data_IF_365710701356
#
_entry.id   IF_365710701356
#
_cell.length_a   1.000
_cell.length_b   1.000
_cell.length_c   1.000
_cell.angle_alpha   90.00
_cell.angle_beta   90.00
_cell.angle_gamma   90.00
#
_symmetry.space_group_name_H-M   'P 1'
#
loop_
_entity.id
_entity.type
_entity.pdbx_description
1 polymer ?
#
# COMPACT_ATOMS: atom_id res chain seq x y z
N UNK A 1 5.11 35.38 10.11
CA UNK A 1 3.95 34.22 10.48
C UNK A 1 4.04 33.81 11.79
N UNK A 2 3.49 33.61 12.45
CA UNK A 2 2.62 32.60 13.67
C UNK A 2 2.59 31.42 13.28
N UNK A 3 3.31 30.21 13.84
CA UNK A 3 3.17 29.22 13.28
C UNK A 3 1.42 29.01 13.36
N UNK A 4 0.63 28.02 12.76
CA UNK A 4 -0.23 27.97 12.84
C UNK A 4 -0.46 27.13 14.49
N UNK A 5 -1.39 27.39 15.26
CA UNK A 5 -1.36 26.61 16.35
C UNK A 5 -2.06 24.72 15.88
N UNK A 6 -0.84 23.83 15.94
CA UNK A 6 -1.81 23.08 15.77
C UNK A 6 -2.32 22.11 17.13
N UNK A 7 -3.73 22.43 17.32
CA UNK A 7 -4.46 21.98 18.21
C UNK A 7 -4.28 20.20 17.55
N UNK A 8 -3.70 19.22 19.01
CA UNK A 8 -4.39 17.66 19.39
C UNK A 8 -5.11 17.58 20.20
N UNK A 9 -6.14 16.64 20.03
CA UNK A 9 -6.91 16.17 21.12
C UNK A 9 -6.59 14.84 21.91
N UNK A 10 -5.90 14.71 22.75
CA UNK A 10 -5.64 13.36 23.71
C UNK A 10 -7.07 12.58 23.77
N UNK A 11 -6.92 10.95 23.78
CA UNK A 11 -7.99 10.09 24.12
C UNK A 11 -7.16 9.35 24.48
N UNK A 12 -7.06 9.23 26.68
CA UNK A 12 -6.55 8.38 27.17
C UNK A 12 -7.71 7.04 26.93
N UNK A 13 -6.95 5.64 26.70
CA UNK A 13 -7.37 4.66 26.84
C UNK A 13 -6.88 3.51 27.95
N UNK A 14 -8.18 2.85 28.36
CA UNK A 14 -7.98 1.62 29.13
C UNK A 14 -6.65 0.79 28.57
N UNK A 15 -6.07 0.32 29.32
CA UNK A 15 -5.05 -0.59 29.14
C UNK A 15 -5.58 -1.90 28.69
N UNK A 16 -5.46 -2.20 27.70
CA UNK A 16 -5.63 -3.84 26.74
C UNK A 16 -5.20 -4.46 27.47
N UNK A 17 -5.48 -5.54 28.31
CA UNK A 17 -5.19 -6.58 29.34
C UNK A 17 -5.01 -8.03 28.36
N UNK A 18 -4.88 -8.80 28.57
CA UNK A 18 -5.70 -9.89 28.04
C UNK A 18 -6.48 -10.88 29.05
N UNK A 19 -7.76 -11.17 28.67
CA UNK A 19 -8.70 -11.98 29.43
C UNK A 19 -7.95 -12.90 29.78
N UNK A 20 -7.61 -13.58 31.09
CA UNK A 20 -6.75 -15.00 31.46
C UNK A 20 -7.49 -15.52 31.98
N UNK A 21 -9.18 -14.98 32.36
CA UNK A 21 -10.09 -15.92 33.35
C UNK A 21 -11.85 -15.52 33.54
N UNK A 22 -12.85 -16.31 32.88
CA UNK A 22 -13.78 -15.80 32.94
C UNK A 22 -14.53 -15.87 34.18
N UNK A 23 -14.74 -14.35 34.74
CA UNK A 23 -15.30 -13.90 36.31
C UNK A 23 -15.81 -12.86 35.53
N UNK A 24 -17.02 -12.40 36.43
CA UNK A 24 -17.84 -11.26 36.60
C UNK A 24 -17.26 -9.35 35.99
N UNK A 25 -15.99 -9.74 36.38
CA UNK A 25 -14.90 -8.44 36.00
C UNK A 25 -14.87 -8.23 33.95
N UNK A 26 -15.00 -9.78 33.41
CA UNK A 26 -14.62 -9.47 31.88
C UNK A 26 -15.72 -8.20 30.90
N UNK A 27 -16.98 -8.19 31.09
CA UNK A 27 -17.63 -7.37 30.72
C UNK A 27 -16.98 -6.54 30.93
N UNK A 28 -16.20 -6.06 31.78
CA UNK A 28 -16.03 -4.43 31.83
C UNK A 28 -14.36 -4.33 31.25
N UNK A 29 -13.73 -5.02 31.32
CA UNK A 29 -12.73 -5.29 30.22
C UNK A 29 -13.05 -5.27 29.13
N UNK A 30 -13.73 -5.83 28.56
CA UNK A 30 -14.47 -6.42 27.33
C UNK A 30 -14.79 -4.92 26.83
N UNK A 31 -15.61 -3.89 27.14
CA UNK A 31 -16.13 -2.61 27.21
C UNK A 31 -15.06 -1.50 26.74
N UNK A 32 -14.09 -1.80 28.01
CA UNK A 32 -12.85 -1.08 28.08
C UNK A 32 -11.92 -1.19 26.51
N UNK A 33 -11.68 -2.65 26.22
CA UNK A 33 -11.12 -3.45 25.03
C UNK A 33 -11.59 -2.37 23.72
N UNK A 34 -12.97 -2.55 24.01
CA UNK A 34 -14.11 -1.93 22.90
C UNK A 34 -13.48 -0.75 22.42
N UNK A 35 -13.92 -0.19 23.51
CA UNK A 35 -13.68 1.98 23.35
C UNK A 35 -12.59 2.11 23.07
N UNK A 36 -11.39 1.21 23.91
CA UNK A 36 -10.08 1.19 22.98
C UNK A 36 -9.98 1.26 21.30
N UNK A 37 -10.12 0.31 21.24
CA UNK A 37 -10.35 -0.27 19.62
C UNK A 37 -11.17 0.76 19.09
N UNK A 38 -12.35 1.52 19.55
CA UNK A 38 -12.74 2.26 18.94
C UNK A 38 -12.08 3.93 18.81
N UNK A 39 -11.19 4.09 19.79
CA UNK A 39 -10.67 5.30 20.10
C UNK A 39 -9.45 5.18 19.13
N UNK A 40 -9.06 3.94 18.89
CA UNK A 40 -8.08 3.42 17.85
C UNK A 40 -8.58 4.14 16.05
N UNK A 41 -9.34 3.86 16.11
CA UNK A 41 -10.23 3.60 14.54
C UNK A 41 -10.39 4.97 14.56
N UNK A 42 -10.02 6.14 15.22
CA UNK A 42 -10.82 7.32 14.99
C UNK A 42 -9.54 8.44 15.16
N UNK A 43 -8.81 7.73 15.81
CA UNK A 43 -7.77 8.39 15.95
C UNK A 43 -6.67 8.56 15.02
N UNK A 44 -5.59 9.03 14.66
CA UNK A 44 -4.76 9.81 13.40
C UNK A 44 -3.29 8.83 13.43
N UNK A 45 -2.97 8.91 15.08
CA UNK A 45 -1.79 8.70 15.66
C UNK A 45 -1.77 8.02 17.07
N UNK A 46 -1.35 6.33 17.41
CA UNK A 46 -1.38 5.94 18.42
C UNK A 46 -0.35 6.13 19.33
N UNK A 47 -0.01 6.56 20.24
CA UNK A 47 0.52 6.24 21.18
C UNK A 47 0.99 5.08 22.36
N UNK A 48 2.04 4.30 22.05
CA UNK A 48 1.62 3.34 22.87
C UNK A 48 3.11 3.42 24.07
N UNK A 49 2.79 3.14 25.54
CA UNK A 49 3.47 3.95 26.59
C UNK A 49 3.97 2.39 27.44
N UNK A 50 5.29 2.26 27.59
CA UNK A 50 5.53 1.21 27.73
C UNK A 50 6.27 1.27 28.81
N UNK A 51 6.72 0.47 29.88
CA UNK A 51 7.04 0.55 30.97
C UNK A 51 8.80 0.11 31.04
N UNK A 52 9.71 1.21 31.19
CA UNK A 52 10.76 0.97 31.01
C UNK A 52 11.39 -0.28 31.97
N UNK A 53 11.09 -0.22 33.27
CA UNK A 53 11.55 -1.17 34.29
C UNK A 53 11.32 -2.74 33.81
N UNK A 54 10.37 -3.14 33.07
CA UNK A 54 10.12 -4.30 32.38
C UNK A 54 11.16 -4.63 30.88
N UNK A 55 11.77 -4.02 30.27
CA UNK A 55 12.81 -4.23 29.66
C UNK A 55 13.01 -4.80 27.95
N UNK A 56 12.09 -5.40 28.37
CA UNK A 56 11.61 -6.44 27.21
C UNK A 56 9.88 -5.88 27.31
N UNK A 57 9.67 -5.75 25.59
CA UNK A 57 8.85 -5.40 25.17
C UNK A 57 7.63 -7.03 25.25
N UNK A 58 6.63 -6.62 25.96
CA UNK A 58 5.91 -7.92 26.54
C UNK A 58 5.00 -8.26 25.07
N UNK A 59 4.47 -9.63 24.74
CA UNK A 59 3.68 -9.99 24.28
C UNK A 59 2.32 -9.30 23.86
N UNK A 60 1.96 -8.43 24.43
CA UNK A 60 0.72 -7.63 24.79
C UNK A 60 0.87 -6.21 24.25
N UNK A 61 1.88 -5.73 24.54
CA UNK A 61 2.61 -4.37 24.07
C UNK A 61 2.47 -4.47 22.41
N UNK A 62 3.45 -5.61 22.32
CA UNK A 62 3.65 -6.05 20.77
C UNK A 62 2.20 -6.50 19.61
N UNK A 63 1.29 -6.86 20.53
CA UNK A 63 -0.11 -7.11 20.18
C UNK A 63 -1.07 -5.60 19.64
N UNK A 64 -0.98 -4.80 20.79
CA UNK A 64 -1.59 -3.20 20.94
C UNK A 64 -0.99 -2.49 19.49
N UNK A 65 0.42 -3.01 19.28
CA UNK A 65 1.66 -1.94 18.47
C UNK A 65 0.59 -2.61 17.11
N UNK A 66 0.40 -3.69 16.53
CA UNK A 66 0.39 -4.44 15.48
C UNK A 66 -1.20 -4.06 15.16
N UNK A 67 -2.11 -3.99 16.29
CA UNK A 67 -3.59 -3.71 16.28
C UNK A 67 -3.73 -2.23 15.52
N UNK A 68 -2.51 -1.46 16.30
CA UNK A 68 -2.63 0.24 15.68
C UNK A 68 -2.09 0.67 14.41
N UNK A 69 -0.81 -0.38 13.85
CA UNK A 69 -0.85 -0.39 11.96
C UNK A 69 -1.50 -1.53 11.70
N UNK A 70 -2.20 -2.33 12.13
CA UNK A 70 -3.03 -2.74 11.20
C UNK A 70 -4.48 -2.33 10.79
N UNK A 71 -5.03 -1.01 12.05
CA UNK A 71 -5.79 -0.13 12.00
C UNK A 71 -5.45 0.93 11.05
N UNK A 72 -4.50 0.66 10.30
CA UNK A 72 -3.63 1.89 9.35
C UNK A 72 -3.23 3.36 10.08
N UNK A 73 -3.10 3.68 11.17
CA UNK A 73 -2.77 4.20 11.98
C UNK A 73 -1.13 4.74 12.56
N UNK A 74 -0.47 5.46 12.42
CA UNK A 74 0.49 6.15 12.87
C UNK A 74 1.13 5.66 14.13
N UNK A 75 2.36 4.87 14.90
CA UNK A 75 2.50 4.79 15.79
C UNK A 75 3.90 5.51 16.46
N UNK A 76 3.61 5.82 17.64
CA UNK A 76 5.00 6.52 18.54
C UNK A 76 4.72 5.52 19.48
N UNK A 77 5.94 5.33 20.49
CA UNK A 77 6.47 4.47 21.10
C UNK A 77 6.90 5.35 22.38
N UNK A 78 6.63 5.20 23.32
CA UNK A 78 7.11 6.03 24.57
C UNK A 78 7.30 5.09 25.82
N UNK A 79 9.06 5.40 26.10
CA UNK A 79 9.33 4.08 27.20
C UNK A 79 9.48 5.18 28.00
N UNK A 80 8.13 5.49 29.20
CA UNK A 80 7.96 5.86 30.60
C UNK A 80 9.08 5.14 31.45
N UNK A 81 8.80 6.06 32.65
CA UNK A 81 9.92 5.62 33.84
C UNK A 81 11.31 5.55 33.88
N UNK A 82 11.83 5.99 32.78
CA UNK A 82 13.15 6.40 32.86
C UNK A 82 14.34 6.44 33.87
N UNK A 83 13.28 7.28 35.04
CA UNK A 83 14.09 7.63 35.97
C UNK A 83 14.67 6.34 36.94
N UNK A 84 13.73 5.31 36.72
CA UNK A 84 13.87 3.87 37.21
C UNK A 84 15.32 3.46 36.95
N UNK A 85 15.90 3.57 35.49
CA UNK A 85 17.08 2.80 34.76
C UNK A 85 18.29 3.86 35.43
N UNK A 86 18.53 4.74 36.05
CA UNK A 86 19.63 5.85 36.52
C UNK A 86 20.47 5.04 37.05
N UNK A 87 20.72 3.55 37.61
CA UNK A 87 21.37 2.83 37.84
C UNK A 87 21.51 1.82 36.99
N UNK A 88 21.34 1.88 36.01
CA UNK A 88 21.58 0.47 34.85
C UNK A 88 22.72 0.83 34.31
N UNK A 89 22.98 -0.20 33.56
CA UNK A 89 24.42 -0.22 32.39
C UNK A 89 24.40 -0.29 31.41
N UNK A 90 23.25 0.54 30.84
CA UNK A 90 22.35 0.74 29.84
C UNK A 90 21.98 2.65 29.68
N UNK A 91 22.48 3.41 28.25
CA UNK A 91 22.01 4.67 28.34
C UNK A 91 20.61 4.66 27.65
N UNK A 92 20.50 5.42 27.97
CA UNK A 92 18.47 5.97 27.22
C UNK A 92 18.99 5.12 25.65
N UNK A 93 19.68 5.71 25.46
CA UNK A 93 20.33 5.70 23.86
C UNK A 93 19.86 3.96 23.77
N UNK A 94 20.65 2.91 23.97
CA UNK A 94 20.74 2.04 24.11
C UNK A 94 19.54 0.99 24.33
N UNK A 95 18.36 1.82 25.28
CA UNK A 95 17.40 0.95 25.64
C UNK A 95 16.43 1.45 24.35
N UNK A 96 16.54 2.74 24.04
CA UNK A 96 15.78 3.03 22.89
C UNK A 96 15.76 2.32 21.86
N UNK A 97 17.20 2.19 21.40
CA UNK A 97 17.52 1.13 19.92
C UNK A 97 16.97 0.25 20.28
N UNK A 98 17.19 -1.14 21.51
CA UNK A 98 16.82 -2.24 21.83
C UNK A 98 15.21 -2.08 22.07
N UNK A 99 14.76 -1.32 22.11
CA UNK A 99 13.01 -1.75 22.14
C UNK A 99 12.84 -1.41 20.55
N UNK A 100 13.16 -0.55 19.83
CA UNK A 100 13.29 -0.34 17.95
C UNK A 100 13.85 -1.90 17.67
N UNK A 101 14.77 -2.87 17.79
CA UNK A 101 15.25 -3.94 17.43
C UNK A 101 14.06 -4.71 17.08
N UNK A 102 13.77 -4.74 18.96
CA UNK A 102 12.64 -5.61 19.10
C UNK A 102 11.27 -5.61 18.31
N UNK A 103 11.24 -4.44 18.20
CA UNK A 103 9.52 -4.01 17.88
C UNK A 103 10.09 -4.18 16.04
N UNK A 104 11.37 -3.73 15.46
CA UNK A 104 11.66 -4.25 13.89
C UNK A 104 11.38 -5.91 13.63
N UNK A 105 11.99 -6.57 14.61
CA UNK A 105 12.15 -8.19 14.27
C UNK A 105 11.06 -8.94 14.86
N UNK A 106 9.98 -8.27 15.49
CA UNK A 106 8.52 -8.67 15.31
C UNK A 106 7.48 -8.15 14.36
N UNK A 107 7.69 -7.03 14.33
CA UNK A 107 6.85 -6.02 13.26
C UNK A 107 8.04 -5.68 12.15
N UNK A 108 8.37 -5.97 11.39
CA UNK A 108 8.96 -5.63 10.04
C UNK A 108 8.59 -4.33 9.31
N UNK A 109 7.08 -4.39 9.38
CA UNK A 109 6.47 -3.03 8.65
C UNK A 109 6.77 -1.67 9.54
N UNK A 110 6.87 -1.74 11.11
CA UNK A 110 7.17 -0.62 12.42
C UNK A 110 8.84 -0.12 12.15
N UNK A 111 9.69 -0.02 11.14
CA UNK A 111 11.08 0.23 11.05
C UNK A 111 10.93 1.65 11.08
N UNK A 112 12.11 1.69 12.12
CA UNK A 112 12.72 3.03 12.57
C UNK A 112 10.98 4.05 13.35
N UNK A 113 10.60 3.09 14.07
CA UNK A 113 9.43 4.04 14.56
C UNK A 113 9.92 4.74 15.83
N UNK A 114 9.78 6.12 16.14
CA UNK A 114 10.13 7.13 16.72
C UNK A 114 9.81 6.21 19.01
N UNK A 115 10.88 6.06 18.76
CA UNK A 115 10.59 5.82 20.51
C UNK A 115 10.91 6.54 21.37
N UNK A 116 10.71 7.47 22.43
CA UNK A 116 10.65 8.80 23.42
C UNK A 116 11.52 7.77 24.73
N UNK A 117 12.01 7.89 24.92
CA UNK A 117 12.54 8.11 26.51
C UNK A 117 12.69 8.88 27.37
N UNK A 118 11.13 8.49 28.15
CA UNK A 118 10.83 10.24 29.07
C UNK A 118 10.32 9.28 30.73
N UNK A 119 10.60 10.34 31.43
CA UNK A 119 9.93 10.28 32.90
C UNK A 119 8.95 11.18 32.80
N UNK A 120 7.35 10.54 33.16
CA UNK A 120 6.10 10.99 33.62
C UNK A 120 6.32 11.84 35.44
N UNK A 121 7.30 10.79 35.68
CA UNK A 121 7.48 11.58 37.14
C UNK A 121 8.41 12.76 37.55
N UNK A 122 9.46 13.19 36.91
CA UNK A 122 10.26 13.92 36.50
C UNK A 122 10.20 14.90 35.77
N UNK A 123 9.19 14.33 34.61
CA UNK A 123 8.86 15.78 33.67
C UNK A 123 10.12 15.07 32.66
N UNK A 124 11.11 14.58 32.34
CA UNK A 124 12.13 14.58 31.85
C UNK A 124 11.21 14.23 30.15
N UNK A 125 11.97 15.17 29.03
CA UNK A 125 11.74 14.28 27.28
C UNK A 125 10.59 14.74 27.77
N UNK A 126 9.39 14.83 28.26
CA UNK A 126 7.71 15.05 28.19
C UNK A 126 7.28 16.00 27.20
N UNK A 127 8.25 17.47 27.02
CA UNK A 127 7.82 18.36 26.33
C UNK A 127 8.13 17.49 24.39
N UNK A 128 9.04 16.60 24.45
CA UNK A 128 9.48 16.29 23.27
C UNK A 128 7.93 15.50 22.44
N UNK A 129 7.42 14.68 23.51
CA UNK A 129 6.32 14.00 23.00
C UNK A 129 5.95 14.62 21.85
N UNK A 130 5.07 16.16 21.72
CA UNK A 130 3.70 16.37 21.21
C UNK A 130 4.43 16.51 20.29
N UNK A 131 5.73 17.15 20.24
CA UNK A 131 6.52 17.47 18.54
C UNK A 131 6.57 16.18 17.80
N UNK A 132 7.02 15.49 18.13
CA UNK A 132 7.16 13.79 17.70
C UNK A 132 5.74 13.36 17.10
N UNK A 133 4.65 13.12 17.75
CA UNK A 133 3.29 12.90 17.82
C UNK A 133 2.77 13.46 15.96
N UNK A 134 3.04 15.18 16.25
CA UNK A 134 2.84 15.82 15.03
C UNK A 134 3.51 15.45 13.22
N UNK A 135 5.18 15.22 13.77
CA UNK A 135 5.64 14.70 13.02
C UNK A 135 5.22 13.25 12.57
N UNK A 136 4.91 12.42 13.51
CA UNK A 136 4.50 11.27 12.94
C UNK A 136 2.85 11.24 12.05
N UNK A 137 2.27 12.00 12.70
CA UNK A 137 1.20 12.44 11.58
C UNK A 137 1.23 13.26 10.39
N UNK A 138 2.05 14.06 10.00
CA UNK A 138 2.31 14.59 9.22
C UNK A 138 3.20 13.63 8.00
N UNK A 139 4.26 12.84 7.92
CA UNK A 139 4.24 11.70 7.33
C UNK A 139 3.45 10.79 7.41
N UNK A 140 2.54 10.59 7.86
CA UNK A 140 0.92 9.71 7.45
C UNK A 140 0.17 10.37 6.65
N UNK A 141 -0.15 11.54 6.93
CA UNK A 141 -0.83 12.56 5.83
C UNK A 141 0.01 13.24 4.45
N UNK A 142 0.68 12.73 4.70
CA UNK A 142 1.62 13.36 3.45
C UNK A 142 1.35 12.64 1.88
N UNK A 143 0.89 12.96 0.70
CA UNK A 143 0.32 13.26 -0.13
C UNK A 143 2.18 13.14 -1.02
N UNK A 144 2.19 12.61 -1.56
CA UNK A 144 3.68 12.47 -2.60
C UNK A 144 3.32 12.41 -4.03
N UNK A 145 4.07 13.81 -5.07
CA UNK A 145 3.04 13.63 -5.86
C UNK A 145 3.81 12.73 -6.70
N UNK A 146 3.42 12.42 -7.93
CA UNK A 146 2.75 11.16 -8.81
C UNK A 146 4.31 10.55 -9.62
N UNK A 147 4.69 12.69 -10.19
CA UNK A 147 5.99 12.73 -11.00
C UNK A 147 7.29 11.62 -9.86
N UNK A 148 7.21 11.86 -8.62
CA UNK A 148 8.38 12.31 -7.22
C UNK A 148 8.53 10.69 -7.44
N UNK A 149 7.06 9.66 -7.13
CA UNK A 149 7.03 8.64 -7.28
C UNK A 149 7.80 7.81 -8.14
N UNK A 150 7.34 7.91 -9.44
CA UNK A 150 7.54 7.18 -10.61
C UNK A 150 8.94 7.49 -11.39
N UNK A 151 9.99 8.73 -10.40
CA UNK A 151 11.29 8.84 -10.77
C UNK A 151 12.09 7.93 -9.46
N UNK A 152 11.66 7.84 -8.42
CA UNK A 152 12.06 6.72 -7.39
C UNK A 152 11.84 5.25 -8.12
N UNK A 153 10.31 4.85 -8.58
CA UNK A 153 10.54 3.32 -9.06
C UNK A 153 11.20 2.94 -9.79
N UNK A 154 11.45 4.31 -11.11
CA UNK A 154 12.31 3.87 -12.02
C UNK A 154 13.77 3.48 -11.57
N UNK A 155 14.44 4.44 -10.84
CA UNK A 155 16.04 4.32 -9.75
C UNK A 155 16.07 2.98 -9.18
N UNK A 156 14.76 2.61 -8.75
CA UNK A 156 14.92 1.17 -7.78
C UNK A 156 14.85 0.11 -8.92
N UNK A 157 14.08 0.25 -9.84
CA UNK A 157 13.88 -1.10 -10.74
C UNK A 157 15.38 -1.13 -11.63
N UNK A 158 15.36 0.12 -12.12
CA UNK A 158 16.96 0.28 -12.60
C UNK A 158 17.95 -0.49 -11.58
N UNK A 159 17.98 -0.28 -10.45
CA UNK A 159 19.25 -0.93 -9.47
C UNK A 159 18.62 -2.65 -9.32
N UNK A 160 17.33 -2.34 -8.95
CA UNK A 160 17.36 -4.14 -8.60
C UNK A 160 15.72 -4.25 -9.60
N UNK A 161 15.83 -4.91 -10.91
CA UNK A 161 14.61 -5.55 -11.77
C UNK A 161 13.98 -6.26 -11.06
N UNK A 162 12.67 -6.13 -11.54
CA UNK A 162 12.01 -7.58 -10.60
C UNK A 162 12.10 -8.68 -11.09
N UNK A 163 11.88 -9.92 -10.27
CA UNK A 163 12.23 -11.08 -10.76
C UNK A 163 11.13 -11.35 -11.80
N UNK A 164 11.27 -12.78 -12.83
CA UNK A 164 10.23 -12.92 -13.98
C UNK A 164 8.83 -14.02 -12.68
N UNK A 165 7.90 -13.52 -13.10
CA UNK A 165 7.07 -14.51 -12.52
C UNK A 165 6.25 -15.67 -13.40
N UNK A 166 6.47 -17.05 -13.10
CA UNK A 166 6.00 -18.00 -14.12
C UNK A 166 6.46 -17.72 -15.08
N UNK A 167 7.70 -17.19 -15.63
CA UNK A 167 8.29 -17.64 -16.73
C UNK A 167 8.21 -15.99 -17.86
N UNK A 168 7.15 -15.40 -17.31
CA UNK A 168 6.74 -13.97 -17.51
C UNK A 168 7.79 -12.67 -16.90
N UNK A 169 7.94 -12.28 -17.63
CA UNK A 169 8.90 -10.65 -17.44
C UNK A 169 8.07 -9.81 -16.43
N UNK A 170 7.98 -9.29 -15.59
CA UNK A 170 7.49 -8.58 -14.50
C UNK A 170 7.96 -7.19 -14.98
N UNK A 171 6.83 -6.08 -15.37
CA UNK A 171 7.47 -5.07 -15.98
C UNK A 171 6.27 -3.90 -15.17
N UNK A 172 6.53 -3.23 -14.41
CA UNK A 172 6.05 -2.55 -13.34
C UNK A 172 5.75 -0.62 -14.66
N UNK A 173 4.52 -0.53 -14.55
CA UNK A 173 4.67 0.77 -15.29
C UNK A 173 5.08 2.19 -14.95
N UNK A 174 3.74 2.37 -14.01
CA UNK A 174 4.07 3.24 -12.77
C UNK A 174 3.35 2.70 -11.46
N UNK A 175 3.46 3.88 -10.62
CA UNK A 175 2.94 3.66 -9.27
C UNK A 175 2.17 5.20 -9.00
N UNK A 176 1.11 5.33 -8.46
CA UNK A 176 0.51 6.30 -8.02
C UNK A 176 -0.25 6.12 -6.34
N UNK A 177 -0.46 6.83 -6.22
CA UNK A 177 -0.78 7.01 -4.52
C UNK A 177 -2.11 7.11 -4.34
N UNK A 178 -3.08 6.78 -3.84
CA UNK A 178 -4.59 6.91 -3.79
C UNK A 178 -4.98 7.85 -2.20
N UNK A 179 -6.00 8.40 -2.56
CA UNK A 179 -6.74 9.53 -1.39
C UNK A 179 -7.48 8.27 -0.72
N UNK A 180 -6.15 8.10 0.71
CA UNK A 180 -6.75 7.30 1.04
C UNK A 180 -5.94 6.49 2.85
N UNK A 181 -6.42 6.41 3.52
CA UNK A 181 -5.42 6.31 5.43
C UNK A 181 -5.52 4.78 5.48
N UNK A 182 -4.78 3.71 5.62
CA UNK A 182 -3.54 4.03 5.64
C UNK A 182 -2.57 4.64 4.43
N UNK A 183 -2.00 5.06 4.03
CA UNK A 183 -0.29 5.70 3.02
C UNK A 183 -0.76 4.13 1.71
N UNK A 184 -1.65 4.27 1.13
CA UNK A 184 -2.01 3.13 -0.13
C UNK A 184 -1.42 3.41 -1.38
N UNK A 185 -0.45 3.13 -1.80
CA UNK A 185 -0.03 2.97 -3.29
C UNK A 185 -0.24 1.70 -4.03
N UNK A 186 -0.86 2.65 -5.58
CA UNK A 186 -1.51 0.98 -6.16
C UNK A 186 0.21 1.17 -7.58
N UNK A 187 0.39 0.17 -7.87
CA UNK A 187 1.56 -0.38 -8.75
C UNK A 187 1.31 -1.15 -10.47
N UNK A 188 1.02 -0.41 -10.95
CA UNK A 188 0.35 -0.56 -12.68
C UNK A 188 1.17 -1.57 -13.37
N UNK A 189 1.13 -2.81 -13.58
CA UNK A 189 1.71 -3.56 -13.90
C UNK A 189 1.11 -4.27 -15.07
N UNK A 190 2.33 -5.22 -16.17
CA UNK A 190 1.66 -6.11 -16.67
C UNK A 190 1.37 -7.77 -16.21
N UNK A 191 1.44 -8.15 -15.04
CA UNK A 191 0.95 -9.25 -14.34
C UNK A 191 0.30 -9.05 -12.55
N UNK A 192 -0.35 -9.81 -12.58
CA UNK A 192 -1.51 -9.75 -11.64
C UNK A 192 -1.00 -10.04 -10.54
N UNK A 193 0.07 -10.59 -10.24
CA UNK A 193 0.83 -10.84 -8.92
C UNK A 193 2.49 -10.43 -8.94
N UNK A 194 3.47 -10.06 -8.30
CA UNK A 194 4.56 -9.96 -7.58
C UNK A 194 5.18 -10.53 -6.95
N UNK A 195 6.41 -11.19 -6.86
CA UNK A 195 6.68 -12.16 -5.64
C UNK A 195 6.48 -10.93 -4.55
N UNK A 196 6.01 -11.44 -3.19
CA UNK A 196 6.11 -11.30 -2.14
C UNK A 196 7.16 -10.84 -1.37
N UNK A 197 8.44 -11.34 -2.09
CA UNK A 197 9.91 -10.77 -1.58
C UNK A 197 10.31 -9.52 -2.22
N UNK A 198 9.67 -9.39 -3.75
CA UNK A 198 9.78 -8.16 -3.93
C UNK A 198 9.22 -6.91 -3.89
N UNK A 199 7.88 -7.21 -3.18
CA UNK A 199 7.10 -6.41 -2.50
C UNK A 199 7.77 -5.73 -1.32
N UNK A 200 8.00 -6.75 -0.63
CA UNK A 200 8.83 -6.20 1.16
C UNK A 200 10.04 -5.85 0.70
N UNK A 201 11.39 -5.84 -0.66
CA UNK A 201 11.74 -5.08 -0.70
C UNK A 201 11.61 -3.52 -1.32
N UNK A 202 10.44 -3.37 -1.91
CA UNK A 202 9.91 -2.26 -2.56
C UNK A 202 9.57 -1.33 -1.32
N UNK A 203 8.55 -2.17 -0.82
CA UNK A 203 8.07 -1.38 1.15
C UNK A 203 9.21 -0.71 1.63
N UNK A 204 10.31 -1.14 1.70
CA UNK A 204 11.44 -1.19 2.34
C UNK A 204 12.45 0.01 2.09
N UNK A 205 12.46 0.30 0.71
CA UNK A 205 13.20 1.10 -0.03
C UNK A 205 12.48 2.27 0.12
N UNK A 206 11.05 2.08 -0.19
CA UNK A 206 9.66 2.78 -0.27
C UNK A 206 10.12 4.14 1.39
N UNK A 207 9.76 3.20 2.17
CA UNK A 207 10.43 3.54 3.87
C UNK A 207 11.32 4.22 3.91
N UNK A 208 12.88 3.83 3.68
CA UNK A 208 13.31 4.34 4.02
C UNK A 208 13.59 6.06 2.71
N UNK A 209 13.46 6.06 1.69
CA UNK A 209 13.49 6.80 0.84
C UNK A 209 12.81 8.63 1.19
N UNK A 210 11.50 7.76 1.63
CA UNK A 210 10.40 8.61 2.15
C UNK A 210 10.14 9.04 3.33
N UNK A 211 10.72 8.57 4.63
CA UNK A 211 11.02 8.83 5.78
C UNK A 211 9.79 7.91 6.15
N UNK A 212 8.89 7.08 6.03
CA UNK A 212 7.66 6.75 6.64
C UNK A 212 7.39 5.68 7.24
N UNK A 213 8.25 5.92 8.63
CA UNK A 213 8.23 5.71 9.61
C UNK A 213 7.20 5.16 10.37
N UNK A 214 6.81 4.27 11.26
CA UNK A 214 6.08 4.22 12.35
C UNK A 214 4.72 4.02 11.55
N UNK A 215 4.87 3.42 10.31
CA UNK A 215 3.71 3.46 10.04
C UNK A 215 3.21 2.35 9.27
N UNK A 216 2.36 1.33 8.88
CA UNK A 216 2.05 0.51 7.54
C UNK A 216 1.89 1.30 5.92
N UNK A 217 2.90 1.37 5.30
CA UNK A 217 2.25 1.58 3.74
C UNK A 217 2.01 0.38 3.08
N UNK A 218 0.83 0.32 2.50
CA UNK A 218 0.12 -0.93 1.78
C UNK A 218 0.57 -0.23 0.23
N UNK A 219 1.04 -1.63 -0.42
CA UNK A 219 1.96 -1.36 -1.95
C UNK A 219 0.42 -2.34 -2.28
N UNK A 220 -0.92 -2.16 -3.53
CA UNK A 220 -1.43 -2.98 -3.80
C UNK A 220 -1.06 -2.96 -5.48
N UNK A 221 -1.18 -4.04 -5.80
CA UNK A 221 -0.97 -4.52 -7.64
C UNK A 221 -1.80 -4.42 -8.19
N UNK A 222 -2.05 -3.45 -9.73
CA UNK A 222 -3.46 -3.85 -10.52
C UNK A 222 -2.71 -3.94 -11.52
N UNK A 223 -3.08 -5.25 -12.43
CA UNK A 223 -3.06 -5.70 -13.52
C UNK A 223 -3.58 -4.27 -14.75
N UNK A 224 -2.41 -3.66 -15.45
CA UNK A 224 -2.70 -2.35 -16.49
C UNK A 224 -3.47 -3.71 -17.66
N UNK A 225 -4.70 -3.30 -17.67
CA UNK A 225 -5.17 -4.34 -19.06
C UNK A 225 -4.35 -3.60 -20.31
N UNK A 226 -3.23 -4.49 -21.11
CA UNK A 226 -3.11 -4.51 -22.21
C UNK A 226 -3.76 -4.15 -23.13
N UNK A 227 -4.82 -3.42 -23.19
CA UNK A 227 -5.90 -2.55 -24.29
C UNK A 227 -4.75 -1.04 -24.95
N UNK A 228 -4.36 -2.01 -25.67
CA UNK A 228 -3.73 -1.24 -26.87
C UNK A 228 -5.50 -0.49 -27.13
N UNK A 229 -5.68 1.14 -26.92
CA UNK A 229 -6.67 1.38 -27.34
C UNK A 229 -7.28 1.55 -29.26
N UNK A 230 -5.94 1.60 -29.66
CA UNK A 230 -6.36 1.23 -31.19
C UNK A 230 -6.24 -0.78 -31.09
N UNK A 231 -5.84 -1.61 -30.70
CA UNK A 231 -5.74 -2.86 -31.00
C UNK A 231 -7.50 -3.00 -31.25
N UNK A 232 -8.41 -2.60 -30.40
CA UNK A 232 -10.19 -2.91 -31.12
C UNK A 232 -10.34 -2.18 -31.91
N UNK A 233 -9.43 -0.94 -32.56
CA UNK A 233 -9.66 -0.58 -33.48
C UNK A 233 -9.17 -1.09 -34.79
N UNK A 234 -8.09 -2.09 -35.02
CA UNK A 234 -7.68 -2.51 -35.84
C UNK A 234 -8.20 -4.37 -36.00
N UNK A 235 -9.38 -4.52 -35.20
CA UNK A 235 -10.16 -5.89 -34.99
C UNK A 235 -11.33 -5.20 -35.76
N UNK A 236 -11.49 -4.30 -35.71
CA UNK A 236 -12.59 -3.66 -36.27
C UNK A 236 -13.00 -3.54 -37.91
N UNK A 237 -11.55 -2.52 -38.00
CA UNK A 237 -10.54 -2.10 -39.67
C UNK A 237 -10.54 -3.54 -40.19
N UNK A 238 -9.65 -4.50 -39.44
CA UNK A 238 -8.99 -5.87 -39.83
C UNK A 238 -9.80 -6.54 -40.98
N UNK A 239 -11.00 -6.47 -40.73
CA UNK A 239 -11.55 -7.19 -42.27
C UNK A 239 -10.76 -7.52 -43.78
N UNK A 240 -9.24 -6.80 -43.45
CA UNK A 240 -8.83 -7.08 -44.81
C UNK A 240 -7.43 -7.81 -44.30
N UNK A 241 -7.78 -8.98 -43.62
CA UNK A 241 -6.47 -10.35 -43.55
C UNK A 241 -7.21 -11.38 -44.70
N UNK A 242 -6.35 -12.17 -45.11
CA UNK A 242 -6.65 -13.04 -46.51
C UNK A 242 -8.01 -13.11 -47.04
N UNK A 243 -8.75 -13.43 -45.78
CA UNK A 243 -10.36 -14.35 -45.62
C UNK A 243 -11.44 -12.73 -46.10
N UNK A 244 -10.87 -11.87 -46.42
CA UNK A 244 -11.34 -10.33 -46.71
C UNK A 244 -11.39 -10.43 -48.47
N UNK A 245 -10.58 -11.10 -48.93
CA UNK A 245 -10.43 -10.70 -50.35
C UNK A 245 -11.34 -12.22 -50.61
N UNK A 246 -11.63 -13.09 -50.41
CA UNK A 246 -11.80 -14.15 -50.47
C UNK A 246 -13.80 -13.87 -50.14
N UNK A 247 -13.97 -13.40 -49.31
CA UNK A 247 -15.45 -13.37 -48.90
C UNK A 247 -16.07 -11.68 -49.91
N UNK A 248 -15.26 -11.11 -50.20
CA UNK A 248 -15.52 -10.22 -51.41
C UNK A 248 -15.80 -10.96 -52.67
N UNK A 249 -14.73 -10.96 -52.66
CA UNK A 249 -15.00 -12.36 -54.35
C UNK A 249 -15.99 -13.17 -54.35
N UNK A 250 -16.17 -14.21 -53.23
CA UNK A 250 -17.14 -15.18 -53.03
C UNK A 250 -18.93 -13.98 -53.12
N UNK A 251 -18.94 -12.59 -52.42
CA UNK A 251 -19.87 -12.53 -52.65
C UNK A 251 -20.51 -11.40 -54.56
N UNK A 252 -19.34 -10.77 -54.59
CA UNK A 252 -19.05 -10.51 -55.98
C UNK A 252 -19.22 -11.34 -57.25
N UNK A 253 -19.18 -13.52 -56.91
CA UNK A 253 -19.48 -14.33 -57.40
C UNK A 253 -21.50 -14.82 -57.21
N UNK A 254 -21.48 -14.44 -56.29
CA UNK A 254 -23.42 -14.54 -56.05
C UNK A 254 -23.95 -13.24 -56.79
N UNK A 255 -23.71 -11.94 -56.77
CA UNK A 255 -24.09 -11.07 -57.43
C UNK A 255 -24.14 -11.43 -58.85
N UNK A 256 -22.99 -11.87 -59.66
CA UNK A 256 -22.84 -12.32 -60.80
C UNK A 256 -23.87 -13.73 -61.35
N UNK A 257 -24.13 -14.23 -60.62
CA UNK A 257 -24.58 -15.31 -60.66
C UNK A 257 -26.50 -15.01 -60.28
N UNK A 258 -26.68 -13.96 -59.63
CA UNK A 258 -27.97 -13.30 -59.64
C UNK A 258 -28.22 -12.29 -61.15
N UNK A 259 -27.64 -12.23 -61.57
CA UNK A 259 -27.65 -11.33 -62.60
C UNK A 259 -27.76 -12.00 -64.02
N UNK A 260 -27.16 -13.48 -64.28
CA UNK A 260 -26.58 -14.29 -64.98
C UNK A 260 -27.78 -15.16 -65.84
N UNK A 261 -28.87 -15.44 -64.90
CA UNK A 261 -30.53 -15.78 -65.22
C UNK A 261 -31.15 -14.46 -66.23
N UNK A 262 -30.96 -13.39 -66.52
CA UNK A 262 -32.16 -12.34 -67.17
C UNK A 262 -30.57 -12.44 -68.73
N UNK A 263 -29.91 -13.13 -68.92
CA UNK A 263 -29.56 -12.95 -70.26
C UNK A 263 -29.81 -14.53 -71.67
N UNK A 264 -30.80 -15.20 -70.97
CA UNK A 264 -30.87 -16.35 -72.17
C UNK A 264 -32.44 -16.50 -72.73
N UNK A 265 -32.94 -15.35 -73.24
CA UNK A 265 -33.98 -14.83 -73.78
C UNK A 265 -33.72 -13.25 -74.85
N UNK A 266 -33.37 -13.73 -75.53
CA UNK A 266 -33.42 -12.94 -76.78
C UNK A 266 -32.11 -13.02 -77.92
N UNK A 267 -32.54 -13.68 -78.79
CA UNK A 267 -31.98 -13.72 -80.68
C UNK A 267 -30.98 -14.23 -81.02
N UNK A 268 -31.33 -15.82 -81.44
CA UNK A 268 -30.48 -15.75 -82.29
C UNK A 268 -30.99 -15.19 -83.64
N UNK A 269 -29.43 -14.88 -84.17
CA UNK A 269 -29.23 -13.70 -85.60
C UNK A 269 -28.24 -14.84 -86.01
N UNK A 270 -28.23 -15.22 -87.13
CA UNK A 270 -27.81 -16.14 -88.40
C UNK A 270 -27.22 -14.83 -88.94
N UNK A 271 -26.04 -15.21 -89.17
CA UNK A 271 -24.65 -14.76 -90.27
C UNK A 271 -24.56 -15.72 -90.93
N UNK A 272 -25.32 -15.70 -92.02
CA UNK A 272 -24.81 -16.24 -93.86
C UNK A 272 -23.22 -15.90 -94.27
N UNK A 273 -22.76 -16.48 -94.67
CA UNK A 273 -21.73 -16.52 -95.58
C UNK A 273 -21.82 -15.44 -96.49
N UNK A 274 -21.32 -14.35 -97.29
CA UNK A 274 -20.03 -14.25 -98.37
C UNK A 274 -18.84 -14.02 -97.50
#
# INVERSE_FOLDING_TARGET
MQPAQTCARSVDTAGIRRIKQRDYQDCIEDLAVQDAMRAMKTADVGVLVLDAEAQVLQRQELAIADAVVKEGRALVVVANKMDLLVDAEYSKEDYEEGVRYQLEGRLPMLRRTPVIPMSSLTGENVNDLMPVVFKARERWERQIKTGILNRWLQDVIESHPPPSNNGQYVKIKYIMQTKGRPPTFLLFCNVSQISPQYIRYLMKNFQDTFEMFGMEVRMAIKKSANENPFAHKSKKTGGLGIGGKEARMARNMKHLKSHGTQFKKGKKRRYRRR
#
